data_IF_580938523090
#
_entry.id   IF_580938523090
#
_cell.length_a   1.000
_cell.length_b   1.000
_cell.length_c   1.000
_cell.angle_alpha   90.00
_cell.angle_beta   90.00
_cell.angle_gamma   90.00
#
_symmetry.space_group_name_H-M   'P 1'
#
loop_
_entity.id
_entity.type
_entity.pdbx_description
1 polymer ?
#
# COMPACT_ATOMS: atom_id res chain seq x y z
N UNK A 1 -20.36 -28.57 -42.21
CA UNK A 1 -18.73 -27.68 -41.80
C UNK A 1 -18.94 -26.85 -40.48
N UNK A 2 -20.29 -26.45 -39.91
CA UNK A 2 -20.13 -25.17 -39.25
C UNK A 2 -19.73 -25.39 -37.65
N UNK A 3 -19.51 -26.67 -37.19
CA UNK A 3 -18.73 -26.47 -36.43
C UNK A 3 -17.61 -26.33 -35.35
N UNK A 4 -16.84 -26.40 -36.17
CA UNK A 4 -15.43 -25.80 -36.20
C UNK A 4 -15.03 -24.68 -35.86
N UNK A 5 -16.12 -23.46 -36.52
CA UNK A 5 -15.96 -22.26 -36.68
C UNK A 5 -15.69 -21.84 -35.20
N UNK A 6 -17.36 -22.32 -34.52
CA UNK A 6 -17.37 -21.63 -33.37
C UNK A 6 -16.47 -22.27 -31.63
N UNK A 7 -15.48 -23.17 -32.14
CA UNK A 7 -14.20 -23.63 -31.50
C UNK A 7 -13.42 -22.79 -31.62
N UNK A 8 -13.32 -22.24 -32.91
CA UNK A 8 -11.92 -21.53 -32.87
C UNK A 8 -12.32 -20.21 -32.12
N UNK A 9 -13.43 -19.48 -32.80
CA UNK A 9 -14.17 -17.91 -32.18
C UNK A 9 -13.95 -18.16 -30.78
N UNK A 10 -14.10 -19.16 -30.12
CA UNK A 10 -14.94 -19.11 -28.70
C UNK A 10 -13.02 -19.18 -27.99
N UNK A 11 -12.32 -19.93 -28.79
CA UNK A 11 -10.74 -20.31 -28.48
C UNK A 11 -10.12 -18.65 -27.86
N UNK A 12 -10.70 -17.63 -29.69
CA UNK A 12 -10.06 -16.41 -29.91
C UNK A 12 -10.78 -15.17 -28.80
N UNK A 13 -11.89 -15.91 -28.81
CA UNK A 13 -12.48 -14.52 -27.29
C UNK A 13 -11.70 -15.19 -26.07
N UNK A 14 -11.17 -15.96 -25.82
CA UNK A 14 -10.51 -16.30 -24.44
C UNK A 14 -9.20 -15.60 -24.23
N UNK A 15 -8.47 -15.85 -25.71
CA UNK A 15 -7.74 -15.12 -25.75
C UNK A 15 -7.56 -14.12 -25.36
N UNK A 16 -8.15 -13.01 -26.44
CA UNK A 16 -8.33 -11.79 -26.44
C UNK A 16 -8.62 -11.16 -24.79
N UNK A 17 -9.67 -12.18 -24.21
CA UNK A 17 -9.60 -11.67 -22.72
C UNK A 17 -8.22 -11.93 -21.92
N UNK A 18 -7.20 -13.10 -21.92
CA UNK A 18 -6.18 -13.03 -21.26
C UNK A 18 -5.25 -12.16 -21.88
N UNK A 19 -5.28 -11.78 -22.73
CA UNK A 19 -4.49 -10.31 -23.36
C UNK A 19 -4.81 -9.03 -22.36
N UNK A 20 -6.05 -8.65 -22.73
CA UNK A 20 -6.37 -7.48 -22.26
C UNK A 20 -6.03 -7.92 -20.74
N UNK A 21 -6.46 -8.40 -20.01
CA UNK A 21 -5.89 -9.09 -18.45
C UNK A 21 -4.67 -8.74 -17.94
N UNK A 22 -3.46 -9.35 -18.95
CA UNK A 22 -2.09 -9.19 -18.44
C UNK A 22 -1.96 -7.66 -19.19
N UNK A 23 -2.72 -6.88 -20.01
CA UNK A 23 -2.14 -5.52 -20.64
C UNK A 23 -2.78 -4.73 -19.12
N UNK A 24 -3.69 -4.99 -18.10
CA UNK A 24 -4.17 -4.34 -17.42
C UNK A 24 -3.27 -4.35 -16.71
N UNK A 25 -3.17 -6.14 -16.25
CA UNK A 25 -1.68 -6.17 -15.08
C UNK A 25 -0.38 -5.51 -15.25
N UNK A 26 -0.07 -5.51 -16.56
CA UNK A 26 1.16 -4.77 -17.11
C UNK A 26 1.30 -3.50 -16.72
N UNK A 27 -0.11 -2.51 -17.00
CA UNK A 27 -0.10 -1.41 -16.32
C UNK A 27 -0.55 -1.05 -15.26
N UNK A 28 -0.51 -2.05 -14.40
CA UNK A 28 -0.34 -1.92 -12.72
C UNK A 28 0.88 -1.78 -12.48
N UNK A 29 1.54 -2.56 -13.00
CA UNK A 29 3.04 -3.06 -12.51
C UNK A 29 3.76 -1.59 -12.89
N UNK A 30 3.77 -0.67 -14.15
CA UNK A 30 4.28 0.00 -14.22
C UNK A 30 4.17 1.60 -13.56
N UNK A 31 2.30 1.90 -12.99
CA UNK A 31 2.31 2.64 -12.00
C UNK A 31 2.29 2.59 -10.66
N UNK A 32 2.55 1.01 -9.87
CA UNK A 32 2.76 0.95 -8.58
C UNK A 32 3.84 0.31 -8.52
N UNK A 33 4.61 -0.67 -9.05
CA UNK A 33 6.16 -1.20 -8.99
C UNK A 33 7.06 -0.17 -8.49
N UNK A 34 7.39 1.07 -9.00
CA UNK A 34 8.43 1.70 -8.54
C UNK A 34 8.56 2.06 -7.24
N UNK A 35 6.98 2.03 -6.92
CA UNK A 35 6.70 2.38 -4.84
C UNK A 35 6.91 1.47 -4.16
N UNK A 36 6.60 0.12 -4.95
CA UNK A 36 6.86 -0.96 -4.60
C UNK A 36 8.14 -1.64 -4.36
N UNK A 37 9.02 -1.53 -5.74
CA UNK A 37 10.14 -2.20 -5.78
C UNK A 37 11.33 -1.59 -5.19
N UNK A 38 11.44 -0.25 -4.59
CA UNK A 38 12.47 0.71 -3.99
C UNK A 38 12.32 -0.04 -2.84
N UNK A 39 11.66 -1.02 -2.14
CA UNK A 39 11.44 -1.08 -0.54
C UNK A 39 11.82 -2.65 -0.08
N UNK A 40 12.15 -3.12 0.49
CA UNK A 40 12.49 -4.34 0.74
C UNK A 40 11.72 -5.00 1.18
N UNK A 41 10.93 -6.62 0.65
CA UNK A 41 9.71 -6.92 1.45
C UNK A 41 8.08 -6.66 1.26
N UNK A 42 8.19 -5.47 0.49
CA UNK A 42 6.75 -4.95 0.50
C UNK A 42 6.39 -5.50 -1.01
N UNK A 43 7.17 -6.20 -2.08
CA UNK A 43 6.55 -7.37 -2.74
C UNK A 43 7.40 -8.41 -2.36
N UNK A 44 6.34 -10.13 -2.55
CA UNK A 44 6.94 -11.05 -2.27
C UNK A 44 6.57 -11.75 -3.52
N UNK A 45 7.87 -13.11 -4.00
CA UNK A 45 7.75 -13.97 -4.69
C UNK A 45 6.06 -14.75 -5.19
N UNK A 46 5.67 -14.71 -5.97
CA UNK A 46 4.35 -14.65 -6.53
C UNK A 46 3.43 -13.83 -6.12
N UNK A 47 3.60 -12.95 -5.82
CA UNK A 47 2.63 -11.48 -6.17
C UNK A 47 1.86 -11.28 -7.75
N UNK A 48 0.95 -10.92 -7.81
CA UNK A 48 -0.21 -10.85 -9.10
C UNK A 48 -0.70 -9.50 -8.40
N UNK A 49 -0.65 -8.91 -9.50
CA UNK A 49 -1.05 -7.38 -9.67
C UNK A 49 -2.38 -7.68 -10.70
N UNK A 50 -3.10 -8.18 -10.62
CA UNK A 50 -3.86 -8.22 -11.37
C UNK A 50 -5.21 -7.47 -10.83
N UNK A 51 -6.49 -6.97 -11.51
CA UNK A 51 -7.22 -5.63 -11.63
C UNK A 51 -7.92 -6.38 -10.06
N UNK A 52 -8.20 -7.45 -9.90
CA UNK A 52 -9.03 -8.15 -8.18
C UNK A 52 -8.18 -7.57 -7.06
N UNK A 53 -6.36 -7.79 -6.93
CA UNK A 53 -6.07 -7.21 -6.47
C UNK A 53 -4.97 -6.06 -6.11
N UNK A 54 -5.47 -4.80 -7.15
CA UNK A 54 -4.99 -3.89 -7.46
C UNK A 54 -5.22 -2.68 -6.48
N UNK A 55 -6.77 -2.59 -5.99
CA UNK A 55 -7.00 -1.89 -4.64
C UNK A 55 -6.14 -1.88 -3.97
N UNK A 56 -5.48 -3.34 -3.45
CA UNK A 56 -4.98 -3.89 -2.39
C UNK A 56 -3.19 -3.25 -2.54
N UNK A 57 -2.51 -3.43 -3.82
CA UNK A 57 -1.76 -2.76 -3.86
C UNK A 57 -1.32 -1.62 -4.37
N UNK A 58 -2.30 -0.94 -4.54
CA UNK A 58 -2.65 0.83 -4.66
C UNK A 58 -2.51 0.99 -2.91
N UNK A 59 -3.17 0.53 -2.00
CA UNK A 59 -3.40 1.38 -0.44
C UNK A 59 -1.64 0.96 -0.27
N UNK A 60 -1.27 -0.13 -0.41
CA UNK A 60 0.18 -0.63 -0.03
C UNK A 60 0.98 0.45 -0.60
N UNK A 61 1.26 0.75 -2.00
CA UNK A 61 1.74 1.96 -2.95
C UNK A 61 1.97 3.08 -2.09
N UNK A 62 1.05 3.73 -1.56
CA UNK A 62 0.65 5.16 -1.47
C UNK A 62 0.95 4.99 0.23
N UNK A 63 0.93 3.49 1.67
CA UNK A 63 1.18 3.86 2.44
C UNK A 63 2.60 3.63 2.40
N UNK A 64 2.95 2.88 1.75
CA UNK A 64 4.73 3.02 1.89
C UNK A 64 5.73 4.40 1.31
N UNK A 65 4.93 4.70 0.32
CA UNK A 65 5.05 5.95 -0.79
C UNK A 65 5.03 7.46 1.12
N UNK A 66 3.91 7.34 1.31
CA UNK A 66 4.04 8.36 3.08
C UNK A 66 5.05 7.82 4.12
N UNK A 67 5.12 6.29 3.93
CA UNK A 67 5.95 6.12 5.23
C UNK A 67 7.44 6.53 5.06
N UNK A 68 7.97 6.55 3.85
CA UNK A 68 9.49 6.96 3.50
C UNK A 68 9.56 8.13 3.10
N UNK A 69 8.83 9.15 3.25
CA UNK A 69 8.86 10.62 3.21
C UNK A 69 10.45 10.86 4.75
N UNK A 70 10.83 11.85 4.56
CA UNK A 70 11.91 12.07 5.87
C UNK A 70 11.20 12.15 7.19
N UNK A 71 10.30 13.19 7.33
CA UNK A 71 9.77 13.52 8.27
C UNK A 71 9.33 11.50 9.12
N UNK A 72 8.68 11.18 8.48
CA UNK A 72 8.06 9.91 8.75
C UNK A 72 9.37 8.73 9.54
N UNK A 73 10.63 8.82 8.31
CA UNK A 73 11.80 7.98 8.69
C UNK A 73 11.90 8.63 10.59
N UNK A 74 12.33 9.94 10.85
CA UNK A 74 12.81 10.81 11.94
C UNK A 74 11.75 10.56 12.89
N UNK A 75 10.48 10.52 12.85
CA UNK A 75 9.62 10.59 13.42
C UNK A 75 9.01 8.75 14.33
N UNK A 76 9.71 8.12 13.75
CA UNK A 76 9.63 6.62 13.76
C UNK A 76 7.99 6.03 13.09
N UNK A 77 7.92 6.52 12.04
CA UNK A 77 5.99 5.94 11.39
C UNK A 77 4.79 6.86 11.86
N UNK A 78 3.67 6.75 10.96
CA UNK A 78 2.82 7.03 10.74
C UNK A 78 1.22 6.27 11.80
N UNK A 79 -0.06 7.06 11.71
CA UNK A 79 -0.99 6.41 12.84
C UNK A 79 -1.82 6.12 11.67
N UNK A 80 -2.40 4.71 12.13
CA UNK A 80 -3.47 4.33 11.00
C UNK A 80 -4.64 5.60 10.56
N UNK A 81 -4.45 6.57 10.92
CA UNK A 81 -5.71 7.80 10.71
C UNK A 81 -4.34 8.82 9.79
N UNK A 82 -3.28 9.22 9.76
CA UNK A 82 -2.52 9.89 9.03
C UNK A 82 -2.42 8.89 7.67
N UNK A 83 -2.19 7.89 7.68
CA UNK A 83 -2.39 6.73 6.31
C UNK A 83 -3.60 6.70 5.94
N UNK A 84 -4.71 6.87 6.32
CA UNK A 84 -6.17 6.81 5.75
C UNK A 84 -6.21 7.87 5.10
N UNK A 85 -5.97 8.79 5.49
CA UNK A 85 -6.32 10.55 5.12
C UNK A 85 -5.22 10.40 3.95
N UNK A 86 -4.00 10.45 4.03
CA UNK A 86 -3.24 9.81 2.58
C UNK A 86 -3.85 9.21 1.71
N UNK A 87 -4.23 8.29 1.66
CA UNK A 87 -5.04 6.95 0.75
C UNK A 87 -5.99 7.68 0.10
N UNK A 88 -7.18 8.57 1.18
CA UNK A 88 -8.37 9.01 0.91
C UNK A 88 -7.92 10.12 0.10
N UNK A 89 -6.87 11.12 0.06
CA UNK A 89 -6.63 12.17 -0.95
C UNK A 89 -6.31 11.77 -2.59
N UNK A 90 -5.63 10.57 -2.36
CA UNK A 90 -5.04 10.38 -3.63
C UNK A 90 -5.46 9.01 -4.63
N UNK A 91 -6.68 8.87 -3.90
CA UNK A 91 -7.83 7.87 -4.37
C UNK A 91 -8.92 8.73 -5.08
N UNK A 92 -9.16 8.66 -6.38
CA UNK A 92 -10.47 8.99 -7.09
C UNK A 92 -11.61 8.39 -6.27
N UNK A 93 -12.81 9.24 -6.06
CA UNK A 93 -13.91 8.78 -4.87
C UNK A 93 -14.54 7.65 -5.62
N UNK A 94 -14.81 7.19 -7.04
CA UNK A 94 -15.30 6.44 -7.97
C UNK A 94 -14.37 4.99 -7.34
N UNK A 95 -12.68 4.74 -7.02
CA UNK A 95 -12.17 3.91 -6.49
C UNK A 95 -11.86 3.97 -4.65
N UNK A 96 -12.88 4.84 -4.10
CA UNK A 96 -12.50 5.07 -2.69
C UNK A 96 -12.54 4.21 -2.00
N UNK A 97 -11.54 4.00 -0.88
CA UNK A 97 -11.39 2.68 -0.04
C UNK A 97 -12.10 3.09 1.42
N UNK A 98 -12.91 2.23 1.41
CA UNK A 98 -13.02 2.80 2.62
C UNK A 98 -13.02 2.71 4.20
N UNK A 99 -12.83 3.11 5.36
CA UNK A 99 -12.13 2.75 6.27
C UNK A 99 -11.45 1.50 7.10
N UNK A 100 -13.11 0.55 7.08
CA UNK A 100 -12.94 -0.93 7.54
C UNK A 100 -11.80 -1.91 6.34
N UNK A 101 -12.55 -1.28 5.05
CA UNK A 101 -11.51 -1.76 4.25
C UNK A 101 -9.81 -1.68 4.26
N UNK A 102 -9.76 -0.10 4.62
CA UNK A 102 -8.44 0.39 4.47
C UNK A 102 -7.95 -0.63 5.96
N UNK A 103 -8.09 -0.96 6.89
CA UNK A 103 -8.22 -1.17 8.19
C UNK A 103 -7.34 -2.77 8.22
N UNK A 104 -8.67 -3.20 7.39
CA UNK A 104 -8.41 -4.59 6.61
C UNK A 104 -7.33 -4.98 5.91
N UNK A 105 -6.97 -4.21 5.09
CA UNK A 105 -5.46 -4.23 4.10
C UNK A 105 -4.52 -3.80 5.56
N UNK A 106 -4.39 -3.39 6.32
CA UNK A 106 -3.08 -2.75 6.83
C UNK A 106 -3.11 -4.06 7.74
N UNK A 107 -3.78 -4.55 8.47
CA UNK A 107 -3.61 -5.89 9.35
C UNK A 107 -3.40 -6.89 8.60
N UNK A 108 -3.37 -7.28 7.30
CA UNK A 108 -3.00 -8.14 6.28
C UNK A 108 -1.86 -7.92 5.54
N UNK A 109 -1.53 -6.50 5.73
CA UNK A 109 0.25 -6.23 5.58
C UNK A 109 1.11 -6.25 6.33
N UNK A 110 0.40 -6.39 7.76
CA UNK A 110 1.28 -6.80 9.09
C UNK A 110 1.65 -7.89 9.36
N UNK A 111 0.86 -9.20 8.79
CA UNK A 111 0.42 -10.62 9.09
C UNK A 111 1.28 -11.02 7.79
N UNK A 112 1.57 -10.82 6.78
CA UNK A 112 2.06 -10.82 5.83
C UNK A 112 3.66 -10.07 5.52
N UNK A 113 3.97 -9.14 7.05
CA UNK A 113 5.43 -8.69 7.03
C UNK A 113 5.73 -7.65 6.12
N UNK A 114 4.75 -7.42 5.25
CA UNK A 114 5.26 -6.33 4.77
C UNK A 114 5.45 -4.52 5.12
N UNK A 115 4.49 -4.85 6.18
CA UNK A 115 4.24 -3.68 7.16
C UNK A 115 4.74 -3.89 8.72
N UNK A 116 4.79 -3.09 9.34
CA UNK A 116 5.60 -3.13 10.53
C UNK A 116 4.61 -2.69 11.66
N UNK A 117 4.12 -2.38 12.96
CA UNK A 117 3.50 -2.08 13.67
C UNK A 117 3.98 -1.63 15.25
N UNK A 118 4.47 -0.58 15.45
CA UNK A 118 5.34 -0.45 16.91
C UNK A 118 3.60 -0.07 17.73
N UNK A 119 3.61 -1.35 18.84
CA UNK A 119 2.13 -1.14 19.66
C UNK A 119 2.77 -0.08 21.01
N UNK A 120 3.91 0.14 21.06
CA UNK A 120 4.09 1.12 22.34
C UNK A 120 3.95 2.59 21.56
N UNK A 121 4.15 2.83 20.34
CA UNK A 121 4.34 4.38 19.62
C UNK A 121 3.16 4.11 18.85
N UNK A 122 2.27 2.91 18.86
CA UNK A 122 0.90 3.20 17.73
C UNK A 122 0.99 3.92 16.68
N UNK A 123 2.57 3.95 16.03
CA UNK A 123 3.01 3.86 14.36
C UNK A 123 2.97 2.46 13.72
N UNK A 124 3.03 2.93 12.30
CA UNK A 124 3.10 1.88 11.13
C UNK A 124 4.60 2.81 11.09
N UNK A 125 5.72 1.45 10.01
CA UNK A 125 6.76 1.55 9.49
C UNK A 125 7.08 0.53 8.41
N UNK A 126 7.51 1.06 6.96
CA UNK A 126 7.91 -0.03 6.01
C UNK A 126 9.62 -0.78 6.57
N UNK A 127 10.43 -0.96 7.34
CA UNK A 127 11.35 -1.80 7.64
C UNK A 127 10.99 -1.86 9.33
N UNK A 128 11.35 -3.15 9.59
CA UNK A 128 12.08 -3.32 11.06
C UNK A 128 12.72 -2.85 12.19
N UNK A 129 13.91 -2.99 11.00
CA UNK A 129 15.11 -2.13 11.40
C UNK A 129 15.42 -0.32 11.36
N UNK A 130 14.62 0.72 10.53
CA UNK A 130 14.48 1.66 10.37
C UNK A 130 14.14 2.61 11.49
N UNK A 131 15.38 2.89 12.18
CA UNK A 131 15.35 3.85 13.49
C UNK A 131 15.47 3.42 14.97
N UNK A 132 16.46 2.95 15.36
CA UNK A 132 16.97 3.36 16.94
C UNK A 132 16.25 4.80 16.48
N UNK A 133 15.52 5.35 17.04
CA UNK A 133 14.85 5.98 17.84
C UNK A 133 15.80 7.17 19.06
N UNK A 134 16.71 7.90 18.33
CA UNK A 134 17.91 8.49 19.96
C UNK A 134 16.29 8.75 20.98
N UNK A 135 15.81 8.28 22.25
CA UNK A 135 14.95 8.54 23.29
C UNK A 135 14.95 10.10 23.18
N UNK A 136 16.39 11.11 22.80
CA UNK A 136 16.53 12.65 23.30
C UNK A 136 15.44 13.29 21.91
N UNK A 137 15.09 12.72 20.96
CA UNK A 137 13.96 13.58 20.32
C UNK A 137 12.64 13.38 20.42
N UNK A 138 12.17 12.42 21.20
CA UNK A 138 10.62 12.23 21.53
C UNK A 138 10.15 13.30 22.58
N UNK A 139 11.04 13.08 23.89
CA UNK A 139 10.60 14.32 24.98
C UNK A 139 10.59 15.59 24.53
N UNK A 140 11.17 16.05 23.41
CA UNK A 140 11.16 17.60 23.56
C UNK A 140 9.52 18.12 22.83
N UNK A 141 9.37 17.69 21.65
CA UNK A 141 8.41 17.96 20.73
C UNK A 141 6.80 17.36 22.01
N UNK A 142 7.23 16.42 22.16
CA UNK A 142 5.71 15.78 23.42
C UNK A 142 5.63 16.84 24.25
N UNK A 143 6.62 17.69 24.90
CA UNK A 143 6.43 18.87 25.74
C UNK A 143 6.00 19.96 24.98
N UNK A 144 6.43 20.47 24.00
CA UNK A 144 5.94 21.40 23.12
C UNK A 144 4.64 21.72 22.63
N UNK A 145 3.94 20.40 22.14
CA UNK A 145 3.02 20.11 21.84
C UNK A 145 2.21 20.06 22.70
N UNK A 146 2.18 19.88 24.00
CA UNK A 146 1.20 19.45 25.50
C UNK A 146 1.41 21.54 25.80
N UNK A 147 2.46 22.46 25.53
CA UNK A 147 2.76 23.25 26.07
C UNK A 147 1.62 24.48 24.88
N UNK A 148 1.62 24.15 23.87
CA UNK A 148 0.54 24.35 22.96
C UNK A 148 -0.46 24.52 22.87
N UNK A 149 -0.96 23.40 23.41
CA UNK A 149 -2.60 22.90 23.98
C UNK A 149 -3.14 23.79 25.00
N UNK A 150 -1.96 23.95 26.01
CA UNK A 150 -1.90 24.49 27.22
C UNK A 150 -2.66 26.10 27.37
N UNK A 151 -2.73 26.73 26.39
CA UNK A 151 -2.71 28.45 25.58
C UNK A 151 -3.84 28.43 25.20
#
# INVERSE_FOLDING_TARGET
MMQRDGIISRRLEVIEQEIYDLECERALWISLGPKLVERDGLLKEGDKLTARFAGKFKVLALVAEYLGGEDRLLYGGASTRELYQHVEQEVPEADAVNYNTFRSHMARFLREGRLYYNSETHRWRVGRDELTVSEENVDEEYEEYRASKAT
#
